data_IF_538036387852
#
_entry.id   IF_538036387852
#
_cell.length_a   1.000
_cell.length_b   1.000
_cell.length_c   1.000
_cell.angle_alpha   90.00
_cell.angle_beta   90.00
_cell.angle_gamma   90.00
#
_symmetry.space_group_name_H-M   'P 1'
#
loop_
_entity.id
_entity.type
_entity.pdbx_description
1 polymer ?
#
# COMPACT_ATOMS: atom_id res chain seq x y z
N UNK A 1 -37.98 -13.90 16.88
CA UNK A 1 -37.73 -12.61 16.79
C UNK A 1 -37.78 -12.39 15.17
N UNK A 2 -38.89 -11.19 14.25
CA UNK A 2 -38.80 -11.03 13.08
C UNK A 2 -38.43 -9.48 13.25
N UNK A 3 -37.04 -9.76 12.65
CA UNK A 3 -35.76 -8.87 12.47
C UNK A 3 -36.44 -7.55 11.05
N UNK A 4 -37.60 -7.47 11.03
CA UNK A 4 -38.17 -6.23 10.09
C UNK A 4 -39.10 -5.55 10.62
N UNK A 5 -39.62 -5.50 11.66
CA UNK A 5 -40.82 -4.39 12.40
C UNK A 5 -40.14 -2.96 12.66
N UNK A 6 -40.41 -2.51 11.72
CA UNK A 6 -40.20 -1.00 12.03
C UNK A 6 -41.49 -0.06 12.49
N UNK A 7 -41.29 0.77 13.85
CA UNK A 7 -42.26 1.49 14.13
C UNK A 7 -41.76 2.75 14.50
N UNK A 8 -42.39 3.55 13.82
CA UNK A 8 -42.25 5.14 13.50
C UNK A 8 -42.89 5.71 14.66
N UNK A 9 -42.62 6.83 15.75
CA UNK A 9 -43.31 7.32 16.78
C UNK A 9 -43.90 8.66 15.83
N UNK A 10 -45.08 9.15 16.61
CA UNK A 10 -45.17 10.58 16.06
C UNK A 10 -44.64 11.49 16.11
N UNK A 11 -45.02 12.82 15.25
CA UNK A 11 -44.22 13.28 15.24
C UNK A 11 -44.05 14.38 16.59
N UNK A 12 -43.14 14.71 17.42
CA UNK A 12 -43.11 15.69 18.39
C UNK A 12 -42.41 17.26 18.40
N UNK A 13 -42.64 18.02 19.06
CA UNK A 13 -41.99 19.15 18.96
C UNK A 13 -40.98 19.21 19.27
N UNK A 14 -39.56 19.56 18.71
CA UNK A 14 -37.50 19.82 19.23
C UNK A 14 -37.89 20.91 20.18
N UNK A 15 -37.37 20.51 21.71
CA UNK A 15 -37.11 21.38 22.35
C UNK A 15 -35.61 22.00 21.90
N UNK A 16 -34.79 21.44 20.63
CA UNK A 16 -33.92 21.63 20.34
C UNK A 16 -33.92 23.08 19.15
N UNK A 17 -33.25 23.83 19.46
CA UNK A 17 -33.16 25.19 18.57
C UNK A 17 -32.14 24.73 16.99
N UNK A 18 -31.53 23.43 16.85
CA UNK A 18 -30.75 23.25 15.89
C UNK A 18 -31.54 21.99 15.18
N UNK A 19 -31.56 21.61 13.53
CA UNK A 19 -32.14 21.06 12.94
C UNK A 19 -30.71 19.43 13.14
N UNK A 20 -30.86 18.01 12.90
CA UNK A 20 -30.65 17.09 13.03
C UNK A 20 -31.31 15.84 13.16
N UNK A 21 -30.56 15.02 13.11
CA UNK A 21 -30.87 13.05 13.04
C UNK A 21 -29.97 12.56 14.29
N UNK A 22 -30.95 11.82 14.98
CA UNK A 22 -30.38 11.16 16.41
C UNK A 22 -30.50 9.83 15.78
N UNK A 23 -29.93 9.07 15.49
CA UNK A 23 -29.79 7.21 15.42
C UNK A 23 -29.16 6.98 16.50
N UNK A 24 -29.95 6.20 17.51
CA UNK A 24 -29.70 5.11 18.46
C UNK A 24 -29.93 4.07 18.28
N UNK A 25 -28.85 3.11 18.27
CA UNK A 25 -28.55 1.39 17.83
C UNK A 25 -28.79 0.66 19.65
N UNK A 26 -30.00 0.12 19.85
CA UNK A 26 -29.58 -0.48 21.45
C UNK A 26 -29.74 -2.08 21.08
N UNK A 27 -29.82 -2.68 22.42
CA UNK A 27 -29.84 -4.10 22.38
C UNK A 27 -28.40 -4.89 21.65
N UNK A 28 -27.45 -4.12 21.14
CA UNK A 28 -26.10 -4.65 20.87
C UNK A 28 -25.58 -6.15 21.77
N UNK A 29 -25.97 -6.84 20.75
CA UNK A 29 -25.39 -8.33 21.19
C UNK A 29 -24.40 -8.46 21.74
N UNK A 30 -24.08 -9.04 23.54
CA UNK A 30 -23.16 -8.93 24.32
C UNK A 30 -21.71 -8.79 24.21
N UNK A 31 -21.45 -9.37 22.74
CA UNK A 31 -19.39 -9.91 22.85
C UNK A 31 -19.23 -8.75 21.66
N UNK A 32 -18.56 -7.48 21.70
CA UNK A 32 -18.11 -6.80 20.69
C UNK A 32 -17.00 -6.44 21.16
N UNK A 33 -16.02 -7.21 20.79
CA UNK A 33 -14.50 -6.80 20.99
C UNK A 33 -14.23 -5.70 20.04
N UNK A 34 -15.01 -6.04 18.92
CA UNK A 34 -14.03 -5.06 17.76
C UNK A 34 -14.78 -3.32 17.57
N UNK A 35 -15.79 -2.98 18.57
CA UNK A 35 -16.04 -1.43 18.38
C UNK A 35 -15.43 -0.73 19.86
N UNK A 36 -13.99 -0.47 19.91
CA UNK A 36 -13.74 0.19 20.44
C UNK A 36 -13.51 1.56 19.74
N UNK A 37 -13.28 2.97 20.84
CA UNK A 37 -13.10 4.74 20.13
C UNK A 37 -12.08 4.22 18.90
N UNK A 38 -10.84 3.62 19.49
CA UNK A 38 -9.71 3.58 18.83
C UNK A 38 -9.69 2.91 17.63
N UNK A 39 -10.45 1.75 17.20
CA UNK A 39 -11.21 0.78 16.18
C UNK A 39 -11.49 1.96 14.88
N UNK A 40 -12.56 2.33 15.93
CA UNK A 40 -13.89 2.96 15.29
C UNK A 40 -13.28 4.71 14.26
N UNK A 41 -12.36 5.07 15.07
CA UNK A 41 -11.54 6.03 14.49
C UNK A 41 -10.95 5.89 13.14
N UNK A 42 -10.14 5.09 13.30
CA UNK A 42 -9.50 4.31 12.26
C UNK A 42 -10.13 3.68 11.37
N UNK A 43 -11.06 2.49 11.23
CA UNK A 43 -11.74 2.73 10.31
C UNK A 43 -12.82 3.81 9.41
N UNK A 44 -13.32 4.84 10.33
CA UNK A 44 -13.89 6.21 9.63
C UNK A 44 -13.31 6.66 9.10
N UNK A 45 -11.83 6.68 9.65
CA UNK A 45 -10.83 7.67 9.19
C UNK A 45 -10.33 7.15 7.76
N UNK A 46 -10.21 5.95 7.29
CA UNK A 46 -9.86 5.17 5.97
C UNK A 46 -11.51 5.37 5.48
N UNK A 47 -12.20 4.94 5.91
CA UNK A 47 -14.19 4.74 4.71
C UNK A 47 -14.15 6.13 4.43
N UNK A 48 -14.34 7.02 5.22
CA UNK A 48 -14.03 8.59 5.03
C UNK A 48 -13.56 9.83 4.68
N UNK A 49 -12.02 8.64 4.14
CA UNK A 49 -11.23 9.37 4.03
C UNK A 49 -11.28 10.56 2.40
N UNK A 50 -11.78 9.97 1.29
CA UNK A 50 -11.95 10.89 -0.26
C UNK A 50 -13.70 11.75 0.46
N UNK A 51 -14.24 11.36 1.22
CA UNK A 51 -15.16 12.58 2.06
C UNK A 51 -14.59 13.76 3.07
N UNK A 52 -14.15 13.15 3.60
CA UNK A 52 -14.01 14.42 4.57
C UNK A 52 -12.72 15.20 3.99
N UNK A 53 -11.96 14.50 2.65
CA UNK A 53 -10.98 15.43 1.89
C UNK A 53 -11.38 16.67 0.91
N UNK A 54 -12.29 15.83 0.59
CA UNK A 54 -13.61 16.80 -0.25
C UNK A 54 -14.02 17.75 -0.07
N UNK A 55 -14.74 17.46 1.52
CA UNK A 55 -15.71 17.99 1.97
C UNK A 55 -15.06 18.64 3.36
N UNK A 56 -14.33 19.97 3.49
CA UNK A 56 -13.88 20.24 4.43
C UNK A 56 -14.23 20.80 5.53
N UNK A 57 -15.76 21.40 5.08
CA UNK A 57 -16.71 21.84 6.22
C UNK A 57 -17.39 20.60 6.59
N UNK A 58 -17.07 19.41 6.28
CA UNK A 58 -17.79 18.32 7.36
C UNK A 58 -17.07 18.05 8.20
N UNK A 59 -17.34 17.53 9.67
CA UNK A 59 -16.79 17.58 10.63
C UNK A 59 -17.08 16.19 11.28
N UNK A 60 -16.24 14.94 11.49
CA UNK A 60 -16.85 13.84 11.93
C UNK A 60 -16.22 13.46 13.31
N UNK A 61 -16.81 13.18 14.21
CA UNK A 61 -16.05 13.30 15.97
C UNK A 61 -16.66 11.90 16.28
N UNK A 62 -15.44 11.20 16.49
CA UNK A 62 -15.68 9.86 17.65
C UNK A 62 -15.46 10.20 19.07
N UNK A 63 -16.40 10.04 20.32
CA UNK A 63 -16.11 10.51 21.80
C UNK A 63 -15.48 11.65 21.65
N UNK A 64 -16.29 12.81 20.89
CA UNK A 64 -15.61 14.13 20.66
C UNK A 64 -13.96 14.67 20.19
N UNK A 65 -13.51 13.49 20.06
CA UNK A 65 -12.36 13.76 18.99
C UNK A 65 -12.72 13.85 17.46
N UNK A 66 -12.01 14.78 16.90
CA UNK A 66 -11.91 14.64 15.97
C UNK A 66 -11.48 13.74 14.65
N UNK A 67 -12.00 13.34 13.69
CA UNK A 67 -11.42 12.57 12.56
C UNK A 67 -10.75 13.69 11.57
N UNK A 68 -9.63 13.39 11.24
CA UNK A 68 -9.18 13.87 10.35
C UNK A 68 -7.97 12.92 9.33
N UNK A 69 -8.32 12.50 8.00
CA UNK A 69 -7.96 11.55 7.32
C UNK A 69 -6.55 12.26 6.95
N UNK A 70 -6.69 13.69 6.41
CA UNK A 70 -5.79 14.22 5.80
C UNK A 70 -4.56 14.42 6.75
N UNK A 71 -4.37 14.47 7.93
CA UNK A 71 -3.02 13.72 8.63
C UNK A 71 -2.52 12.87 8.78
N UNK A 72 -2.92 11.85 8.27
CA UNK A 72 -2.46 10.37 8.52
C UNK A 72 -1.73 9.92 6.65
N UNK A 73 -2.42 10.67 5.28
CA UNK A 73 -1.79 10.48 4.17
C UNK A 73 -0.59 10.48 4.28
N UNK A 74 0.16 10.05 3.49
CA UNK A 74 1.54 9.53 3.49
C UNK A 74 1.41 10.76 1.66
N UNK A 75 0.62 9.60 0.78
CA UNK A 75 0.92 9.81 -0.58
C UNK A 75 -1.01 9.60 -1.07
N UNK A 76 -0.97 10.67 -1.85
CA UNK A 76 -2.61 10.07 -2.54
C UNK A 76 -2.29 10.21 -3.81
N UNK A 77 -2.21 9.60 -4.96
CA UNK A 77 -2.21 9.21 -6.26
C UNK A 77 -2.91 8.72 -6.82
N UNK A 78 -3.77 9.59 -8.27
CA UNK A 78 -4.86 9.49 -9.29
C UNK A 78 -4.43 9.11 -10.32
N UNK A 79 -5.06 8.19 -11.00
CA UNK A 79 -4.48 7.24 -12.07
C UNK A 79 -6.18 7.05 -12.76
N UNK A 80 -5.95 7.48 -14.61
CA UNK A 80 -6.99 7.44 -15.04
C UNK A 80 -7.11 5.92 -16.05
N UNK A 81 -8.44 4.95 -15.86
CA UNK A 81 -8.32 3.97 -16.85
C UNK A 81 -8.36 4.27 -18.12
N UNK A 82 -8.64 3.14 -18.75
CA UNK A 82 -10.04 3.21 -19.74
C UNK A 82 -11.48 3.18 -19.88
N UNK A 83 -11.58 3.80 -20.96
CA UNK A 83 -13.68 3.88 -20.58
C UNK A 83 -13.91 2.18 -21.56
N UNK A 84 -14.92 2.42 -20.93
CA UNK A 84 -15.86 0.65 -20.97
C UNK A 84 -17.27 1.06 -21.29
N UNK A 85 -17.51 0.30 -22.71
CA UNK A 85 -18.84 0.60 -23.06
C UNK A 85 -19.88 -0.19 -21.82
N UNK A 86 -20.78 0.12 -21.23
CA UNK A 86 -21.82 -0.79 -20.57
C UNK A 86 -23.09 0.10 -21.36
N UNK A 87 -24.09 -0.93 -21.95
CA UNK A 87 -25.46 -0.85 -22.57
C UNK A 87 -25.10 0.44 -23.25
N UNK A 88 -24.41 0.75 -23.93
CA UNK A 88 -24.14 1.24 -25.51
C UNK A 88 -23.81 2.82 -24.53
N UNK A 89 -23.63 2.83 -23.60
CA UNK A 89 -22.74 3.94 -22.69
C UNK A 89 -21.30 3.80 -22.24
N UNK A 90 -20.53 5.21 -22.39
CA UNK A 90 -19.02 5.85 -21.97
C UNK A 90 -18.71 5.14 -20.52
N UNK A 91 -18.20 4.84 -19.97
CA UNK A 91 -17.90 5.01 -18.73
C UNK A 91 -16.76 5.12 -18.30
N UNK A 92 -16.20 6.66 -18.06
CA UNK A 92 -14.80 6.45 -17.85
C UNK A 92 -14.29 5.56 -16.28
N UNK A 93 -13.02 5.31 -15.81
CA UNK A 93 -12.69 5.07 -14.77
C UNK A 93 -11.47 5.85 -14.27
N UNK A 94 -11.79 6.34 -12.87
CA UNK A 94 -10.63 6.85 -11.75
C UNK A 94 -9.78 5.66 -11.06
N UNK A 95 -8.91 5.59 -10.55
CA UNK A 95 -8.26 4.58 -9.81
C UNK A 95 -7.26 5.45 -8.43
N UNK A 96 -8.02 5.82 -7.38
CA UNK A 96 -6.93 6.95 -6.23
C UNK A 96 -6.67 5.73 -5.66
N UNK A 97 -5.20 6.14 -4.81
CA UNK A 97 -4.20 5.19 -4.09
C UNK A 97 -3.89 6.22 -2.96
N UNK A 98 -4.61 5.57 -2.31
CA UNK A 98 -4.19 6.91 -0.69
C UNK A 98 -3.50 5.78 -0.10
N UNK A 99 -2.00 6.43 0.19
CA UNK A 99 -0.92 5.74 1.41
C UNK A 99 -0.92 6.21 2.72
N UNK A 100 -1.29 5.61 3.50
CA UNK A 100 -1.13 5.77 4.65
C UNK A 100 -0.03 6.05 5.63
N UNK A 101 0.44 6.65 6.76
CA UNK A 101 1.16 7.01 8.04
C UNK A 101 1.13 5.22 8.98
N UNK A 102 0.15 4.70 9.02
CA UNK A 102 -0.56 3.82 9.64
C UNK A 102 -1.66 3.19 9.18
N UNK A 103 -1.99 2.09 8.71
CA UNK A 103 -2.82 1.55 8.61
C UNK A 103 -3.34 -0.18 8.84
N UNK A 104 -4.41 -0.46 9.42
CA UNK A 104 -4.33 -1.86 9.83
C UNK A 104 -4.45 -3.06 8.84
N UNK A 105 -5.45 -2.80 7.53
CA UNK A 105 -5.59 -3.09 6.56
C UNK A 105 -5.38 -2.44 5.47
N UNK A 106 -4.98 -3.29 4.25
CA UNK A 106 -5.45 -2.48 3.04
C UNK A 106 -6.56 -2.74 1.95
N UNK A 107 -7.46 -1.93 2.01
CA UNK A 107 -8.41 -1.95 1.34
C UNK A 107 -9.27 -1.81 -0.02
N UNK A 108 -9.74 -1.95 -0.99
CA UNK A 108 -10.00 -1.62 -2.36
C UNK A 108 -11.91 -1.57 -2.03
N UNK A 109 -12.34 0.16 -2.61
CA UNK A 109 -13.55 0.35 -2.47
C UNK A 109 -13.87 0.24 -3.80
N UNK A 110 -14.94 -0.25 -4.44
CA UNK A 110 -15.77 0.29 -5.79
C UNK A 110 -16.46 1.40 -5.00
N UNK A 111 -16.51 2.45 -6.01
CA UNK A 111 -17.16 3.99 -5.43
C UNK A 111 -17.92 4.14 -6.38
N UNK A 112 -18.74 5.29 -5.87
CA UNK A 112 -19.29 6.26 -7.04
C UNK A 112 -18.67 6.76 -7.57
N UNK A 113 -18.70 7.79 -9.10
CA UNK A 113 -18.31 8.87 -9.24
C UNK A 113 -17.46 9.97 -8.52
N UNK A 114 -18.25 10.11 -6.89
CA UNK A 114 -17.71 11.06 -6.11
C UNK A 114 -16.92 10.19 -5.24
N UNK A 115 -16.37 9.52 -5.23
CA UNK A 115 -15.54 8.70 -4.14
C UNK A 115 -16.40 8.22 -2.86
N UNK A 116 -17.72 7.94 -2.81
CA UNK A 116 -18.18 7.06 -2.01
C UNK A 116 -18.42 5.76 -2.27
N UNK A 117 -17.82 5.03 -1.21
CA UNK A 117 -17.71 3.29 -0.85
C UNK A 117 -19.04 2.77 -1.72
N UNK A 118 -19.18 2.51 -1.98
CA UNK A 118 -20.69 1.13 -3.06
C UNK A 118 -20.46 0.30 -1.90
N UNK A 119 -19.37 -0.52 -2.15
CA UNK A 119 -19.15 -1.51 -1.44
C UNK A 119 -17.22 -2.05 -1.79
N UNK A 120 -16.58 -3.03 -0.65
CA UNK A 120 -15.41 -3.31 -0.58
C UNK A 120 -15.40 -4.72 -1.39
N UNK A 121 -14.25 -4.64 -2.23
CA UNK A 121 -13.36 -5.65 -3.06
C UNK A 121 -12.43 -6.47 -2.21
N UNK A 122 -13.11 -7.56 -1.64
CA UNK A 122 -11.89 -8.42 -0.71
C UNK A 122 -10.85 -9.29 -0.85
N UNK A 123 -9.89 -8.04 -1.68
CA UNK A 123 -8.65 -9.28 -2.75
C UNK A 123 -7.61 -8.46 -2.54
N UNK A 124 -7.02 -9.50 -1.46
CA UNK A 124 -5.38 -9.23 -1.31
C UNK A 124 -4.16 -9.05 -2.63
N UNK A 125 -3.97 -7.66 -2.77
CA UNK A 125 -3.06 -7.59 -3.96
C UNK A 125 -1.07 -8.40 -3.12
N UNK A 126 -1.21 -9.03 -3.46
CA UNK A 126 0.33 -9.89 -3.61
C UNK A 126 1.44 -8.46 -3.56
N UNK A 127 2.47 -8.82 -2.86
CA UNK A 127 3.85 -8.10 -3.05
C UNK A 127 3.64 -6.48 -2.37
N UNK A 128 2.33 -6.27 -1.69
CA UNK A 128 2.25 -5.19 -1.08
C UNK A 128 1.97 -4.95 -0.06
N UNK A 129 2.43 -6.19 1.13
CA UNK A 129 1.87 -5.73 2.68
C UNK A 129 3.10 -5.05 3.44
N UNK A 130 3.47 -4.88 2.84
CA UNK A 130 4.83 -3.73 3.36
C UNK A 130 3.98 -2.46 3.54
N UNK A 131 2.71 -1.84 2.84
CA UNK A 131 2.80 -0.75 2.29
C UNK A 131 0.92 -0.66 3.21
N UNK A 132 0.96 0.32 4.08
CA UNK A 132 -0.56 0.70 4.23
C UNK A 132 -1.52 1.52 3.36
N UNK A 133 -2.29 1.26 2.55
CA UNK A 133 -3.00 1.87 1.90
C UNK A 133 -4.56 1.78 1.58
N UNK A 134 -5.30 2.87 0.73
CA UNK A 134 -6.52 2.32 0.35
C UNK A 134 -6.57 2.79 -1.03
N UNK A 135 -7.51 1.45 -1.74
CA UNK A 135 -7.64 2.81 -3.28
C UNK A 135 -9.28 2.31 -3.38
N UNK A 136 -9.47 3.49 -4.08
CA UNK A 136 -10.42 4.06 -4.47
C UNK A 136 -10.96 3.68 -6.06
N UNK A 137 -12.23 2.62 -6.38
CA UNK A 137 -12.22 2.73 -8.21
C UNK A 137 -13.37 3.17 -8.18
N UNK A 138 -13.38 4.62 -8.86
CA UNK A 138 -14.60 5.51 -9.11
C UNK A 138 -15.08 5.29 -10.56
N UNK A 139 -16.11 5.12 -10.80
CA UNK A 139 -17.11 5.21 -11.90
C UNK A 139 -18.60 5.28 -11.97
N UNK A 140 -18.95 5.85 -12.67
CA UNK A 140 -20.65 6.11 -13.10
C UNK A 140 -21.22 4.21 -13.25
N UNK A 141 -20.50 3.75 -14.05
CA UNK A 141 -20.36 2.56 -14.43
C UNK A 141 -20.79 1.16 -13.23
N UNK A 142 -20.20 1.38 -12.31
CA UNK A 142 -20.30 0.91 -11.02
C UNK A 142 -21.59 1.28 -10.02
N UNK A 143 -21.78 2.52 -10.12
CA UNK A 143 -23.05 2.92 -10.07
C UNK A 143 -24.71 2.29 -10.15
N UNK A 144 -24.30 1.77 -11.76
CA UNK A 144 -25.59 1.32 -12.24
C UNK A 144 -25.47 -0.42 -12.14
N UNK A 145 -24.06 -0.66 -12.27
CA UNK A 145 -23.84 -2.16 -11.23
C UNK A 145 -24.74 -2.37 -10.03
N UNK A 146 -24.49 -1.15 -9.10
CA UNK A 146 -25.13 -1.00 -7.98
C UNK A 146 -26.79 -1.02 -7.61
N UNK A 147 -27.43 0.07 -8.40
CA UNK A 147 -28.87 -0.59 -8.67
C UNK A 147 -29.37 -1.52 -9.14
N UNK A 148 -28.34 -2.01 -10.12
CA UNK A 148 -29.27 -3.39 -10.97
C UNK A 148 -28.86 -4.24 -10.00
N UNK A 149 -28.54 -4.29 -8.93
CA UNK A 149 -27.43 -5.89 -7.86
C UNK A 149 -26.36 -6.57 -8.68
N UNK A 150 -25.75 -6.21 -9.32
CA UNK A 150 -24.85 -7.03 -10.10
C UNK A 150 -23.85 -6.71 -9.51
N UNK A 151 -23.16 -5.35 -9.06
CA UNK A 151 -21.92 -5.00 -8.47
C UNK A 151 -21.22 -6.35 -7.50
N UNK A 152 -22.37 -6.96 -6.73
CA UNK A 152 -21.86 -8.05 -5.59
C UNK A 152 -21.19 -8.99 -6.30
N UNK A 153 -21.30 -9.30 -7.83
CA UNK A 153 -20.72 -10.66 -8.67
C UNK A 153 -19.21 -10.13 -8.96
N UNK A 154 -18.72 -9.00 -9.10
CA UNK A 154 -17.13 -8.50 -8.55
C UNK A 154 -16.69 -9.32 -9.85
N UNK A 155 -15.84 -10.35 -9.97
CA UNK A 155 -15.15 -11.04 -11.00
C UNK A 155 -15.85 -11.52 -11.69
N UNK A 156 -17.02 -12.15 -11.66
CA UNK A 156 -17.94 -12.69 -12.79
C UNK A 156 -18.70 -11.60 -13.38
N UNK A 157 -18.98 -10.22 -12.74
CA UNK A 157 -19.41 -9.66 -13.56
C UNK A 157 -18.66 -9.09 -14.81
N UNK A 158 -19.30 -9.40 -16.43
CA UNK A 158 -17.81 -9.66 -17.31
C UNK A 158 -17.78 -7.90 -17.86
N UNK A 159 -18.30 -7.41 -17.04
CA UNK A 159 -18.13 -5.87 -17.94
C UNK A 159 -17.35 -5.12 -16.66
N UNK A 160 -17.24 -6.20 -15.40
CA UNK A 160 -16.48 -5.51 -14.21
C UNK A 160 -14.81 -5.50 -14.20
N UNK A 161 -15.07 -7.25 -14.75
CA UNK A 161 -14.26 -8.37 -14.24
C UNK A 161 -12.34 -7.64 -15.22
N UNK A 162 -12.71 -7.26 -16.11
CA UNK A 162 -11.26 -6.61 -17.02
C UNK A 162 -10.65 -5.56 -16.20
N UNK A 163 -11.38 -4.97 -15.76
CA UNK A 163 -11.08 -3.31 -15.12
C UNK A 163 -10.88 -3.55 -13.79
N UNK A 164 -11.08 -4.77 -12.57
CA UNK A 164 -10.89 -4.98 -11.86
C UNK A 164 -8.88 -5.84 -12.06
N UNK A 165 -8.84 -6.53 -12.90
CA UNK A 165 -7.43 -7.07 -13.36
C UNK A 165 -6.55 -6.01 -13.93
N UNK A 166 -7.18 -4.82 -14.65
CA UNK A 166 -6.00 -3.89 -14.76
C UNK A 166 -5.94 -2.84 -13.66
N UNK A 167 -7.10 -2.59 -12.25
CA UNK A 167 -6.82 -2.27 -11.01
C UNK A 167 -5.72 -3.05 -10.56
N UNK A 168 -5.80 -4.22 -10.67
CA UNK A 168 -4.65 -5.43 -9.25
C UNK A 168 -3.27 -4.87 -9.84
N UNK A 169 -2.92 -4.85 -11.50
CA UNK A 169 -2.02 -4.50 -12.09
C UNK A 169 -1.42 -2.88 -11.83
N UNK A 170 -2.09 -2.32 -12.01
CA UNK A 170 -1.94 -0.93 -11.33
C UNK A 170 -1.67 -0.49 -10.49
N UNK A 171 -2.34 -1.08 -8.94
CA UNK A 171 -1.28 -1.21 -7.31
C UNK A 171 -0.51 -2.00 -7.32
N UNK A 172 0.08 -2.97 -8.37
CA UNK A 172 1.42 -3.69 -8.16
C UNK A 172 2.56 -2.75 -8.27
N UNK A 173 1.91 -2.15 -9.61
CA UNK A 173 3.30 -1.25 -10.71
C UNK A 173 3.38 -0.13 -9.71
N UNK A 174 2.24 0.61 -9.20
CA UNK A 174 2.76 1.88 -8.33
C UNK A 174 3.65 1.30 -7.54
N UNK A 175 3.04 0.54 -6.60
CA UNK A 175 4.15 0.11 -5.52
C UNK A 175 5.65 -0.56 -5.36
N UNK A 176 5.44 -1.02 -6.90
CA UNK A 176 7.04 -1.18 -7.58
C UNK A 176 7.53 -0.09 -7.61
N UNK A 177 6.96 1.00 -7.89
CA UNK A 177 7.47 2.33 -8.56
C UNK A 177 8.21 3.15 -7.02
N UNK A 178 7.17 2.83 -6.35
CA UNK A 178 7.57 3.33 -4.86
C UNK A 178 8.61 2.58 -4.17
N UNK A 179 8.90 1.22 -4.45
CA UNK A 179 9.65 0.81 -3.84
C UNK A 179 11.51 0.92 -4.29
N UNK A 180 10.99 1.03 -5.71
CA UNK A 180 12.31 1.74 -6.62
C UNK A 180 12.54 3.11 -6.11
N UNK A 181 11.84 4.20 -5.86
CA UNK A 181 12.19 5.56 -5.10
C UNK A 181 12.30 5.31 -3.93
N UNK A 182 11.82 4.56 -2.82
CA UNK A 182 12.56 4.46 -1.24
C UNK A 182 14.24 3.93 -1.06
N UNK A 183 14.58 2.87 -2.55
CA UNK A 183 15.28 2.07 -2.49
C UNK A 183 16.33 3.32 -3.14
N UNK A 184 16.19 4.54 -3.70
CA UNK A 184 17.23 5.22 -4.06
C UNK A 184 17.67 6.54 -2.89
N UNK A 185 16.54 6.39 -2.14
CA UNK A 185 16.27 7.26 -1.24
C UNK A 185 17.32 7.31 -0.27
N UNK A 186 17.16 5.42 -0.36
CA UNK A 186 17.97 4.84 1.01
C UNK A 186 19.63 5.08 0.44
N UNK A 187 19.96 4.88 -0.78
CA UNK A 187 21.18 5.16 -1.35
C UNK A 187 21.77 6.28 -1.25
N UNK A 188 20.80 7.26 -1.32
CA UNK A 188 21.48 8.84 -1.09
C UNK A 188 21.47 8.64 0.28
N UNK A 189 20.93 8.77 0.93
CA UNK A 189 21.48 8.65 2.35
C UNK A 189 22.41 7.81 2.60
N UNK A 190 23.06 6.86 2.34
CA UNK A 190 24.31 6.42 3.06
C UNK A 190 25.24 7.23 2.18
N UNK A 191 25.16 7.43 0.75
CA UNK A 191 26.34 8.63 0.03
C UNK A 191 26.24 9.84 0.75
N UNK A 192 25.63 10.64 1.68
CA UNK A 192 25.43 11.13 2.08
C UNK A 192 25.79 11.00 4.05
N UNK A 193 25.84 10.52 4.23
CA UNK A 193 25.96 9.94 5.64
C UNK A 193 27.41 9.67 5.50
N UNK A 194 28.24 9.53 4.07
CA UNK A 194 29.55 9.10 3.01
C UNK A 194 29.87 6.90 4.23
N UNK A 195 28.59 6.35 4.44
CA UNK A 195 28.92 5.26 4.74
C UNK A 195 29.00 4.43 3.39
N UNK A 196 28.59 4.61 2.22
CA UNK A 196 28.61 3.98 0.62
C UNK A 196 29.79 3.88 0.62
N UNK A 197 30.39 2.69 -0.04
CA UNK A 197 31.41 1.41 0.27
C UNK A 197 32.28 2.51 -0.84
N UNK A 198 31.83 2.87 -2.63
CA UNK A 198 31.81 3.52 -3.56
C UNK A 198 31.92 4.99 -3.99
N UNK A 199 33.20 5.44 -4.10
CA UNK A 199 33.16 6.33 -4.44
C UNK A 199 33.64 7.46 -5.86
N UNK A 200 32.74 8.44 -6.14
CA UNK A 200 32.17 9.11 -7.80
C UNK A 200 31.56 8.77 -8.71
N UNK A 201 31.55 8.96 -9.59
CA UNK A 201 31.45 7.42 -11.15
C UNK A 201 32.01 6.16 -11.16
N UNK A 202 31.59 5.31 -11.85
CA UNK A 202 31.95 4.20 -11.97
C UNK A 202 32.97 4.43 -12.98
N UNK A 203 34.33 3.88 -12.92
CA UNK A 203 35.34 3.65 -13.94
C UNK A 203 34.99 2.86 -15.08
N UNK A 204 34.41 1.90 -14.68
CA UNK A 204 34.31 0.39 -15.71
C UNK A 204 32.45 0.38 -15.70
N UNK A 205 32.39 -0.59 -17.22
CA UNK A 205 30.98 -1.17 -17.08
C UNK A 205 31.04 -2.50 -16.02
N UNK A 206 32.63 -2.83 -15.51
CA UNK A 206 32.36 -3.78 -14.35
C UNK A 206 31.92 -3.34 -13.04
N UNK A 207 32.76 -2.18 -12.95
CA UNK A 207 31.88 -1.30 -11.24
C UNK A 207 31.10 -0.89 -11.34
N UNK A 208 30.57 -0.55 -12.47
CA UNK A 208 28.78 0.17 -12.75
C UNK A 208 27.60 -1.33 -12.53
N UNK A 209 28.18 -2.56 -12.85
CA UNK A 209 27.69 -3.83 -12.49
C UNK A 209 28.22 -4.59 -11.05
N UNK A 210 29.36 -4.22 -10.54
CA UNK A 210 29.29 -4.61 -9.03
C UNK A 210 28.78 -3.23 -8.12
N UNK A 211 28.50 -1.97 -8.32
CA UNK A 211 27.84 -1.27 -7.65
C UNK A 211 26.17 -1.70 -7.87
N UNK A 212 26.00 -1.90 -8.98
CA UNK A 212 24.05 -2.57 -8.43
C UNK A 212 23.97 -3.98 -7.97
N UNK A 213 24.67 -4.65 -8.19
CA UNK A 213 24.45 -5.70 -7.45
C UNK A 213 25.09 -5.64 -6.28
N UNK A 214 25.18 -4.57 -5.49
CA UNK A 214 25.95 -4.27 -4.00
C UNK A 214 24.29 -3.33 -3.84
N UNK A 215 24.55 -2.25 -4.56
CA UNK A 215 22.68 -1.96 -4.12
C UNK A 215 21.55 -2.88 -4.09
N UNK A 216 21.48 -3.80 -5.01
CA UNK A 216 20.33 -4.71 -4.64
C UNK A 216 20.85 -5.58 -3.05
N UNK A 217 21.94 -5.91 -2.63
CA UNK A 217 22.41 -6.33 -1.67
C UNK A 217 22.25 -5.91 -0.98
N UNK A 218 22.32 -4.85 -0.61
CA UNK A 218 22.43 -3.46 0.48
C UNK A 218 20.80 -3.48 1.10
N UNK A 219 20.06 -3.54 -0.14
CA UNK A 219 18.53 -3.04 0.18
C UNK A 219 18.18 -4.20 0.57
N UNK A 220 18.41 -5.44 0.46
CA UNK A 220 17.76 -6.39 0.93
C UNK A 220 18.50 -6.79 2.34
N UNK A 221 19.64 -6.65 2.74
CA UNK A 221 20.68 -7.06 3.62
C UNK A 221 19.88 -6.50 4.87
N UNK A 222 20.06 -5.35 4.71
CA UNK A 222 20.66 -4.34 5.97
C UNK A 222 18.99 -4.69 6.55
N UNK A 223 17.85 -4.98 6.45
CA UNK A 223 16.72 -5.02 6.55
C UNK A 223 16.56 -5.97 7.67
N UNK A 224 17.29 -6.92 8.03
CA UNK A 224 18.10 -7.78 8.27
C UNK A 224 18.73 -8.41 9.43
N UNK A 225 20.09 -6.77 9.15
CA UNK A 225 20.64 -6.17 10.39
C UNK A 225 19.90 -5.29 11.56
N UNK A 226 19.91 -6.02 12.73
CA UNK A 226 19.63 -5.34 13.47
C UNK A 226 20.66 -3.80 14.34
N UNK A 227 19.52 -2.85 14.26
CA UNK A 227 19.70 -1.45 14.79
C UNK A 227 21.00 -1.07 13.79
N UNK A 228 20.52 -1.54 12.03
CA UNK A 228 22.09 -0.86 11.11
C UNK A 228 21.87 0.71 11.59
N UNK A 229 20.39 0.77 10.88
CA UNK A 229 20.43 2.39 11.53
C UNK A 229 20.67 3.21 12.10
N UNK A 230 20.91 2.80 13.14
CA UNK A 230 20.96 2.93 14.56
C UNK A 230 22.57 3.11 15.51
N UNK A 231 23.23 2.57 14.42
CA UNK A 231 24.25 1.89 14.65
C UNK A 231 25.40 2.53 14.50
N UNK A 232 26.60 3.20 15.33
CA UNK A 232 27.62 4.08 15.06
C UNK A 232 27.98 3.88 13.36
N UNK A 233 28.73 4.83 13.07
CA UNK A 233 29.28 5.24 11.15
C UNK A 233 29.91 4.40 11.42
N UNK A 234 30.96 3.74 12.19
CA UNK A 234 32.25 3.59 11.50
C UNK A 234 31.74 1.64 11.68
N UNK A 235 30.78 1.17 12.33
CA UNK A 235 30.05 0.51 12.45
C UNK A 235 29.38 0.40 10.97
N UNK A 236 28.83 0.97 10.85
CA UNK A 236 28.41 0.90 9.03
C UNK A 236 28.92 1.02 7.84
N UNK A 237 29.70 1.59 7.95
CA UNK A 237 31.09 1.80 7.43
C UNK A 237 31.88 0.19 7.03
N UNK A 238 32.13 -0.13 8.44
CA UNK A 238 32.78 -1.27 8.22
C UNK A 238 31.80 -2.70 7.29
N UNK A 239 30.58 -2.66 7.91
CA UNK A 239 29.40 -3.54 7.03
C UNK A 239 29.56 -3.70 5.66
N UNK A 240 28.99 -2.34 5.54
CA UNK A 240 29.17 -1.85 3.92
C UNK A 240 30.58 -2.43 3.10
N UNK A 241 32.04 -1.83 3.35
CA UNK A 241 33.00 -2.40 3.12
C UNK A 241 32.66 -4.47 3.09
N UNK A 242 32.42 -4.69 3.88
CA UNK A 242 32.52 -6.25 4.19
C UNK A 242 31.52 -6.38 2.77
N UNK A 243 30.24 -6.08 2.55
CA UNK A 243 29.47 -6.15 1.91
C UNK A 243 30.12 -6.48 0.41
N UNK A 244 30.80 -5.18 0.02
CA UNK A 244 30.82 -4.84 -0.97
C UNK A 244 32.27 -5.88 -1.19
N UNK A 245 32.94 -6.45 -0.43
CA UNK A 245 34.03 -7.76 -0.42
C UNK A 245 33.56 -8.62 -0.82
N UNK A 246 32.25 -9.31 -0.03
CA UNK A 246 31.57 -10.58 -0.42
C UNK A 246 31.14 -10.47 -1.88
N UNK A 247 30.42 -8.96 -2.55
CA UNK A 247 29.73 -8.74 -3.93
C UNK A 247 31.05 -9.37 -4.78
N UNK A 248 32.33 -8.65 -4.71
CA UNK A 248 33.27 -8.86 -5.27
C UNK A 248 34.15 -9.88 -5.71
N UNK A 249 34.03 -10.76 -4.60
CA UNK A 249 34.68 -12.17 -4.14
C UNK A 249 34.40 -13.31 -4.52
N UNK A 250 33.08 -13.76 -3.74
CA UNK A 250 32.27 -14.67 -4.56
C UNK A 250 30.86 -14.91 -4.59
N UNK A 251 30.02 -15.47 -5.41
CA UNK A 251 28.56 -15.39 -4.69
C UNK A 251 28.49 -16.80 -3.70
N UNK A 252 29.40 -17.74 -3.96
CA UNK A 252 29.05 -18.72 -3.02
C UNK A 252 29.25 -18.77 -1.55
N UNK A 253 30.22 -17.21 -1.15
CA UNK A 253 30.80 -17.40 0.71
C UNK A 253 29.67 -16.30 0.91
N UNK A 254 29.00 -15.81 -0.23
CA UNK A 254 27.21 -15.34 -0.06
C UNK A 254 26.33 -16.37 0.66
N UNK A 255 25.84 -17.21 0.26
CA UNK A 255 25.32 -18.08 0.52
C UNK A 255 25.64 -18.52 2.28
N UNK A 256 26.17 -18.74 2.21
CA UNK A 256 27.28 -19.31 3.82
C UNK A 256 26.98 -18.37 4.73
N UNK A 257 27.32 -16.69 4.32
CA UNK A 257 26.96 -15.37 5.29
C UNK A 257 24.94 -15.66 5.03
N UNK A 258 24.78 -15.27 4.32
CA UNK A 258 23.26 -15.02 4.46
C UNK A 258 22.64 -16.34 5.22
N UNK A 259 23.28 -17.84 5.20
CA UNK A 259 22.34 -18.93 6.19
C UNK A 259 23.11 -18.66 7.94
N UNK A 260 24.37 -18.71 8.09
CA UNK A 260 25.17 -18.09 9.17
C UNK A 260 24.97 -17.06 10.19
N UNK A 261 25.06 -16.46 8.86
CA UNK A 261 24.88 -14.40 10.37
C UNK A 261 23.77 -13.88 10.18
N UNK A 262 22.89 -13.67 9.08
CA UNK A 262 21.64 -13.43 9.09
C UNK A 262 20.40 -14.17 9.43
N UNK A 263 20.56 -15.60 9.75
CA UNK A 263 19.41 -16.33 10.18
C UNK A 263 17.74 -16.37 9.44
N UNK A 264 18.40 -16.17 8.43
CA UNK A 264 17.35 -16.14 7.39
C UNK A 264 16.64 -17.44 6.66
N UNK A 265 15.02 -16.79 6.71
CA UNK A 265 14.31 -18.44 5.99
C UNK A 265 14.53 -18.90 4.86
N UNK A 266 14.15 -20.47 4.98
CA UNK A 266 15.23 -20.92 3.17
C UNK A 266 14.24 -20.82 2.27
N UNK A 267 12.94 -19.80 2.39
CA UNK A 267 12.40 -19.11 1.14
C UNK A 267 12.99 -17.90 0.61
N UNK A 268 13.33 -17.18 1.29
CA UNK A 268 13.95 -16.01 1.69
C UNK A 268 15.55 -15.71 0.86
N UNK A 269 15.96 -17.03 1.83
CA UNK A 269 17.61 -17.18 0.86
C UNK A 269 16.97 -17.53 -0.34
N UNK A 270 16.23 -18.00 -1.00
CA UNK A 270 16.15 -18.72 -2.27
C UNK A 270 15.71 -17.74 -3.48
N UNK A 271 15.00 -16.92 -3.25
CA UNK A 271 14.50 -15.49 -3.70
C UNK A 271 15.76 -14.41 -3.87
N UNK A 272 16.44 -14.64 -2.98
CA UNK A 272 17.64 -13.74 -2.63
C UNK A 272 18.86 -14.23 -3.42
N UNK A 273 18.97 -15.58 -3.82
CA UNK A 273 20.27 -16.31 -4.68
C UNK A 273 19.53 -15.85 -5.86
N UNK A 274 18.30 -16.29 -5.94
CA UNK A 274 17.91 -16.09 -7.65
C UNK A 274 18.17 -14.34 -7.79
N UNK A 275 17.80 -13.35 -6.95
CA UNK A 275 18.10 -12.38 -7.38
C UNK A 275 19.26 -12.30 -7.91
N UNK A 276 19.86 -12.61 -7.63
CA UNK A 276 21.48 -12.37 -7.61
C UNK A 276 22.09 -13.29 -8.67
N UNK A 277 21.64 -14.48 -8.97
CA UNK A 277 22.04 -14.86 -10.25
C UNK A 277 21.17 -14.10 -11.65
N UNK A 278 20.17 -13.38 -11.44
CA UNK A 278 19.75 -12.57 -12.28
C UNK A 278 20.47 -11.97 -12.42
N UNK A 279 20.52 -10.72 -11.04
CA UNK A 279 21.47 -9.50 -11.32
C UNK A 279 22.81 -9.60 -12.02
N UNK A 280 23.57 -10.82 -11.75
CA UNK A 280 25.12 -11.22 -12.15
C UNK A 280 25.03 -11.40 -13.60
N UNK A 281 24.02 -12.35 -13.85
CA UNK A 281 23.88 -12.94 -15.47
C UNK A 281 23.25 -11.73 -16.39
N UNK A 282 22.66 -10.51 -15.87
CA UNK A 282 22.42 -9.55 -16.25
C UNK A 282 23.15 -8.82 -16.62
N UNK A 283 24.35 -8.49 -15.26
CA UNK A 283 25.78 -7.81 -15.16
C UNK A 283 26.57 -8.48 -16.36
N UNK A 284 26.98 -10.05 -15.99
CA UNK A 284 27.35 -10.69 -17.60
C UNK A 284 27.42 -10.47 -19.04
N UNK A 285 26.01 -10.28 -19.05
CA UNK A 285 24.96 -9.88 -20.62
C UNK A 285 25.31 -8.42 -21.11
N UNK A 286 25.82 -7.41 -20.10
CA UNK A 286 25.77 -5.96 -20.63
C UNK A 286 27.62 -6.02 -20.48
N UNK A 287 28.08 -6.46 -19.85
CA UNK A 287 29.52 -6.87 -20.55
C UNK A 287 29.72 -7.88 -21.93
N UNK A 288 29.15 -8.46 -22.07
CA UNK A 288 29.19 -9.40 -23.54
C UNK A 288 28.23 -8.31 -24.34
N UNK A 289 28.47 -7.51 -24.33
CA UNK A 289 27.50 -6.53 -25.57
C UNK A 289 28.40 -5.12 -25.83
#
# INVERSE_FOLDING_TARGET
DNKKKISVSDKVVSSETKSGTVVSILELVKNFTSLTPQKLSEFLSTTLALYLSKYPSVKVFVNREQIDPTAQILFDTSYKLDDVVYCDELHSYELQVIEWKSAKENEIFLCDKEGFPLISYEKKIRGTSTYSYSVYLKSTHLTKLSHEGTLSLMDLEPSLSPVLNKVEGLIKEHFRKRDHEKSRELIDKWKNEGVYPYVGKAENIVEDAERKVFDIMAINVIKYIPQFDNGDLKLKKFQFKLLRHIVGSCPDDLRTILEEVLSLPKEKQTELAEILRDASLSAVISVSK
#
